data_IF_342069165632
#
_entry.id   IF_342069165632
#
_cell.length_a   1.000
_cell.length_b   1.000
_cell.length_c   1.000
_cell.angle_alpha   90.00
_cell.angle_beta   90.00
_cell.angle_gamma   90.00
#
_symmetry.space_group_name_H-M   'P 1'
#
loop_
_entity.id
_entity.type
_entity.pdbx_description
1 polymer ?
#
# COMPACT_ATOMS: atom_id res chain seq x y z
N UNK A 1 28.52 -6.99 -7.92
CA UNK A 1 27.60 -7.48 -6.91
C UNK A 1 27.45 -8.71 -6.97
N UNK A 2 27.69 -10.01 -7.33
CA UNK A 2 27.30 -11.36 -7.41
C UNK A 2 26.76 -11.70 -6.61
N UNK A 3 27.33 -11.76 -5.23
CA UNK A 3 27.10 -12.18 -3.88
C UNK A 3 26.03 -10.98 -3.14
N UNK A 4 25.98 -10.21 -3.23
CA UNK A 4 24.95 -9.21 -2.83
C UNK A 4 23.38 -8.61 -3.38
N UNK A 5 22.26 -9.25 -2.90
CA UNK A 5 20.94 -8.42 -3.20
C UNK A 5 21.17 -7.27 -3.76
N UNK A 6 20.97 -7.12 -5.04
CA UNK A 6 20.66 -5.94 -6.04
C UNK A 6 19.40 -5.80 -6.19
N UNK A 7 18.69 -4.36 -5.95
CA UNK A 7 17.36 -4.05 -5.78
C UNK A 7 17.68 -2.42 -6.47
N UNK A 8 16.41 -2.65 -7.28
CA UNK A 8 16.26 -1.24 -7.94
C UNK A 8 14.78 -0.73 -7.60
N UNK A 9 15.14 0.56 -6.71
CA UNK A 9 14.11 1.32 -7.02
C UNK A 9 14.23 2.81 -7.65
N UNK A 10 12.95 2.72 -8.76
CA UNK A 10 12.64 3.42 -9.50
C UNK A 10 11.17 4.01 -9.39
N UNK A 11 12.00 5.42 -9.71
CA UNK A 11 10.30 6.15 -9.53
C UNK A 11 9.48 6.27 -10.57
N UNK A 12 8.12 6.65 -10.12
CA UNK A 12 7.11 6.59 -11.59
C UNK A 12 7.38 7.41 -12.55
N UNK A 13 7.94 8.36 -12.31
CA UNK A 13 8.62 9.28 -13.57
C UNK A 13 9.47 9.09 -14.12
N UNK A 14 10.15 8.31 -13.66
CA UNK A 14 11.52 7.28 -14.48
C UNK A 14 11.16 5.95 -15.87
N UNK A 15 9.62 5.73 -15.33
CA UNK A 15 9.08 5.05 -16.18
C UNK A 15 8.20 5.18 -16.73
N UNK A 16 8.28 6.33 -18.03
CA UNK A 16 7.70 7.28 -18.13
C UNK A 16 7.22 6.77 -19.93
N UNK A 17 6.17 6.44 -20.70
CA UNK A 17 6.12 5.84 -21.67
C UNK A 17 5.64 7.30 -22.28
N UNK A 18 6.63 8.02 -23.01
CA UNK A 18 6.09 9.38 -23.84
C UNK A 18 4.85 8.76 -25.00
N UNK A 19 4.25 10.02 -24.77
CA UNK A 19 3.63 9.51 -25.96
C UNK A 19 4.26 9.85 -27.42
N UNK A 20 3.49 8.66 -28.07
CA UNK A 20 4.42 8.38 -29.42
C UNK A 20 3.03 8.35 -30.32
N UNK A 21 3.83 9.12 -32.10
CA UNK A 21 2.35 9.02 -32.83
C UNK A 21 3.40 8.32 -33.81
N UNK A 22 2.72 7.26 -34.50
CA UNK A 22 3.38 6.28 -35.75
C UNK A 22 2.59 6.73 -36.76
N UNK A 23 3.16 7.03 -37.42
CA UNK A 23 2.85 8.17 -39.06
C UNK A 23 2.88 7.10 -39.77
N UNK A 24 3.24 6.14 -39.60
CA UNK A 24 2.75 4.65 -40.29
C UNK A 24 1.53 4.09 -40.20
N UNK A 25 1.22 3.95 -39.83
CA UNK A 25 0.04 3.43 -38.87
C UNK A 25 -1.45 4.21 -38.41
N UNK A 26 -0.61 5.80 -38.52
CA UNK A 26 -1.97 6.62 -38.24
C UNK A 26 -2.60 6.24 -36.58
N UNK A 27 -1.07 5.92 -36.24
CA UNK A 27 -1.79 5.55 -34.18
C UNK A 27 -1.19 6.49 -33.21
N UNK A 28 -1.82 7.28 -33.00
CA UNK A 28 -1.28 8.13 -31.82
C UNK A 28 -1.38 6.81 -30.03
N UNK A 29 -0.14 6.73 -29.57
CA UNK A 29 -0.15 6.03 -28.31
C UNK A 29 -0.11 7.12 -27.23
N UNK A 30 -1.42 7.01 -26.82
CA UNK A 30 -1.58 8.24 -25.48
C UNK A 30 -0.49 7.90 -24.15
N UNK A 31 -0.10 8.87 -23.53
CA UNK A 31 0.28 8.70 -22.24
C UNK A 31 -0.29 7.89 -21.24
N UNK A 32 -0.13 6.46 -21.18
CA UNK A 32 -0.35 6.04 -20.02
C UNK A 32 -0.43 6.20 -18.84
N UNK A 33 -1.01 7.41 -17.64
CA UNK A 33 -0.56 7.24 -16.56
C UNK A 33 -0.64 6.12 -15.58
N UNK A 34 -1.17 4.60 -15.89
CA UNK A 34 -1.09 3.57 -15.48
C UNK A 34 -0.07 3.23 -14.70
N UNK A 35 -0.49 3.53 -13.22
CA UNK A 35 0.56 3.19 -12.39
C UNK A 35 1.05 1.43 -12.94
N UNK A 36 2.56 1.44 -13.02
CA UNK A 36 2.97 0.51 -13.11
C UNK A 36 3.07 -0.54 -12.16
N UNK A 37 2.09 -1.83 -12.48
CA UNK A 37 2.28 -2.79 -11.21
C UNK A 37 4.19 -3.69 -10.96
N UNK A 38 4.40 -3.68 -11.89
CA UNK A 38 6.10 -3.60 -12.03
C UNK A 38 6.98 -2.70 -11.21
N UNK A 39 6.36 -1.14 -11.40
CA UNK A 39 7.52 -0.56 -10.39
C UNK A 39 7.15 -0.88 -9.11
N UNK A 40 5.79 -0.95 -8.59
CA UNK A 40 5.28 -0.91 -6.93
C UNK A 40 6.13 -2.47 -6.96
N UNK A 41 5.78 -3.50 -8.08
CA UNK A 41 7.28 -4.53 -7.09
C UNK A 41 8.08 -4.72 -6.88
N UNK A 42 9.11 -3.73 -7.63
CA UNK A 42 10.17 -3.51 -7.71
C UNK A 42 10.34 -2.49 -5.92
N UNK A 43 9.57 -1.48 -6.04
CA UNK A 43 9.69 -1.10 -4.83
C UNK A 43 9.65 -1.63 -3.59
N UNK A 44 8.52 -2.20 -3.38
CA UNK A 44 8.01 -3.04 -2.33
C UNK A 44 9.29 -4.44 -2.17
N UNK A 45 9.81 -5.00 -3.28
CA UNK A 45 10.63 -5.63 -3.08
C UNK A 45 11.82 -4.98 -2.11
N UNK A 46 12.50 -4.03 -3.00
CA UNK A 46 13.80 -3.01 -2.33
C UNK A 46 13.56 -2.72 -0.74
N UNK A 47 12.14 -2.37 -0.38
CA UNK A 47 12.08 -1.62 1.12
C UNK A 47 11.91 -2.85 1.72
N UNK A 48 11.49 -4.19 1.79
CA UNK A 48 11.30 -4.96 2.09
C UNK A 48 12.88 -5.98 1.99
N UNK A 49 13.55 -5.65 1.50
CA UNK A 49 15.26 -6.13 1.22
C UNK A 49 15.58 -5.50 2.09
N UNK A 50 15.59 -4.21 2.39
CA UNK A 50 16.22 -3.15 3.69
C UNK A 50 15.42 -3.83 4.74
N UNK A 51 14.06 -3.66 4.84
CA UNK A 51 13.39 -3.71 6.41
C UNK A 51 14.09 -5.40 6.81
N UNK A 52 14.09 -6.01 5.83
CA UNK A 52 14.44 -7.64 6.64
C UNK A 52 16.05 -7.58 7.09
N UNK A 53 16.60 -7.12 7.94
CA UNK A 53 17.94 -6.79 8.56
C UNK A 53 19.07 -6.65 7.77
N UNK A 54 18.78 -7.42 6.53
CA UNK A 54 20.23 -7.72 5.57
C UNK A 54 20.99 -6.27 5.47
N UNK A 55 22.26 -6.71 5.18
CA UNK A 55 23.35 -5.78 4.94
C UNK A 55 23.81 -5.72 4.32
N UNK A 56 23.51 -6.97 3.32
CA UNK A 56 24.28 -7.33 1.62
C UNK A 56 23.80 -6.79 0.47
N UNK A 57 22.64 -5.50 0.64
CA UNK A 57 21.78 -5.21 0.02
C UNK A 57 22.32 -3.92 -0.68
N UNK A 58 22.36 -3.67 -2.38
CA UNK A 58 22.50 -2.76 -2.89
C UNK A 58 21.50 -1.98 -3.64
N UNK A 59 21.18 -0.44 -3.25
CA UNK A 59 19.99 -0.21 -4.18
C UNK A 59 20.48 0.36 -5.27
N UNK A 60 19.74 0.31 -6.64
CA UNK A 60 20.29 1.23 -7.64
C UNK A 60 19.02 2.24 -7.77
N UNK A 61 18.81 3.58 -7.33
CA UNK A 61 17.65 4.49 -7.66
C UNK A 61 17.84 5.29 -8.10
N UNK A 62 17.45 6.64 -8.91
CA UNK A 62 16.90 7.86 -9.20
C UNK A 62 16.76 8.85 -8.39
N UNK A 63 17.52 10.19 -8.09
CA UNK A 63 17.02 10.93 -7.35
C UNK A 63 15.90 11.28 -7.19
N UNK A 64 15.25 11.40 -8.16
CA UNK A 64 13.62 11.43 -7.71
C UNK A 64 12.92 10.54 -6.93
N UNK A 65 13.05 8.97 -6.79
CA UNK A 65 12.78 8.58 -5.45
C UNK A 65 12.99 8.99 -4.15
N UNK A 66 13.97 10.36 -3.94
CA UNK A 66 13.90 11.11 -2.49
C UNK A 66 12.72 11.64 -2.24
N UNK A 67 10.96 11.73 -3.42
CA UNK A 67 10.19 12.29 -2.86
C UNK A 67 9.24 11.55 -3.02
N UNK A 68 8.45 11.31 -2.21
CA UNK A 68 6.66 10.39 -2.09
C UNK A 68 7.60 8.94 -1.59
N UNK A 69 8.13 8.77 -0.83
CA UNK A 69 8.63 7.03 -0.20
C UNK A 69 7.67 7.23 1.09
N UNK A 70 6.85 5.95 0.90
CA UNK A 70 6.25 5.66 2.37
C UNK A 70 6.80 6.06 3.65
N UNK A 71 6.16 6.21 4.97
CA UNK A 71 6.22 5.90 5.66
C UNK A 71 7.50 4.46 6.69
N UNK A 72 8.55 3.92 6.20
CA UNK A 72 9.47 2.98 6.67
C UNK A 72 8.68 2.37 7.89
N UNK A 73 8.92 3.53 9.23
CA UNK A 73 7.82 2.79 10.23
C UNK A 73 6.43 2.26 10.45
N UNK A 74 5.38 2.97 9.89
CA UNK A 74 4.24 2.49 9.81
C UNK A 74 4.15 1.02 8.84
N UNK A 75 5.25 1.06 7.43
CA UNK A 75 5.32 -0.02 6.49
C UNK A 75 6.03 -1.38 7.46
N UNK A 76 6.94 -1.33 8.24
CA UNK A 76 7.17 -2.07 9.62
C UNK A 76 6.23 -2.66 10.55
N UNK A 77 5.33 -1.55 11.26
CA UNK A 77 3.99 -1.90 11.97
C UNK A 77 3.48 -2.97 10.91
N UNK A 78 2.93 -2.30 10.25
CA UNK A 78 1.73 -3.44 9.49
C UNK A 78 2.60 -4.94 9.13
N UNK A 79 3.98 -5.03 8.51
CA UNK A 79 4.41 -6.07 8.53
C UNK A 79 4.01 -7.64 9.66
N UNK A 80 3.49 -8.15 9.12
CA UNK A 80 2.96 -9.80 10.04
C UNK A 80 4.13 -10.44 9.71
N UNK A 81 5.04 -11.05 11.29
CA UNK A 81 6.07 -11.66 11.30
C UNK A 81 5.42 -13.01 12.45
N UNK A 82 5.53 -14.38 11.47
CA UNK A 82 4.98 -14.83 12.21
C UNK A 82 6.26 -16.46 12.17
N UNK A 83 5.74 -17.02 13.32
CA UNK A 83 6.69 -18.61 13.81
C UNK A 83 6.24 -19.75 13.53
N UNK A 84 6.55 -20.86 13.76
CA UNK A 84 6.03 -21.62 14.17
C UNK A 84 5.51 -22.39 14.98
N UNK A 85 4.74 -22.42 15.96
CA UNK A 85 4.32 -22.39 17.64
C UNK A 85 3.83 -21.09 18.06
N UNK A 86 3.66 -20.08 17.46
CA UNK A 86 3.33 -19.15 17.51
C UNK A 86 1.58 -19.20 17.90
N UNK A 87 1.22 -18.77 18.96
CA UNK A 87 -0.33 -18.51 19.70
C UNK A 87 -0.98 -17.01 18.93
N UNK A 88 -2.04 -17.15 18.01
CA UNK A 88 -2.15 -16.44 16.91
C UNK A 88 -3.57 -16.44 16.85
N UNK A 89 -4.48 -15.81 17.54
CA UNK A 89 -5.91 -16.00 17.30
C UNK A 89 -5.70 -15.57 15.61
N UNK A 90 -6.31 -16.98 14.88
CA UNK A 90 -7.15 -17.40 13.63
C UNK A 90 -7.29 -15.90 13.05
N UNK A 91 -8.68 -15.37 13.59
CA UNK A 91 -9.56 -13.97 13.35
C UNK A 91 -8.45 -12.66 13.47
N UNK A 92 -7.84 -12.49 13.87
CA UNK A 92 -6.57 -11.95 14.13
C UNK A 92 -5.54 -11.58 13.21
N UNK A 93 -5.05 -13.17 12.92
CA UNK A 93 -4.36 -12.95 11.54
C UNK A 93 -5.05 -12.24 10.42
N UNK A 94 -5.87 -12.93 9.89
CA UNK A 94 -7.00 -12.71 8.74
C UNK A 94 -7.18 -11.15 8.60
N UNK A 95 -7.25 -10.58 10.14
CA UNK A 95 -7.55 -8.86 10.11
C UNK A 95 -6.63 -8.12 10.09
N UNK A 96 -4.86 -8.42 10.15
CA UNK A 96 -3.54 -8.29 9.72
C UNK A 96 -3.60 -8.23 8.35
N UNK A 97 -3.73 -9.49 7.99
CA UNK A 97 -3.86 -9.46 6.34
C UNK A 97 -4.54 -8.26 5.95
N UNK A 98 -5.94 -8.12 6.09
CA UNK A 98 -6.59 -7.18 5.57
C UNK A 98 -5.82 -5.61 5.81
N UNK A 99 -5.17 -5.20 7.02
CA UNK A 99 -5.08 -4.34 7.62
C UNK A 99 -3.33 -3.76 6.53
N UNK A 100 -2.82 -4.95 6.38
CA UNK A 100 -1.59 -5.20 5.44
C UNK A 100 -2.34 -4.87 3.72
N UNK A 101 -3.40 -4.65 3.54
CA UNK A 101 -3.69 -4.57 2.36
C UNK A 101 -4.20 -5.49 1.60
N UNK A 102 -4.32 -7.11 1.88
CA UNK A 102 -4.64 -8.02 1.13
C UNK A 102 -6.05 -8.21 1.20
N UNK A 103 -6.45 -9.00 -0.05
CA UNK A 103 -7.51 -9.13 -0.48
C UNK A 103 -7.81 -10.40 -0.49
N UNK A 104 -8.76 -11.00 0.19
CA UNK A 104 -9.46 -12.04 -0.47
C UNK A 104 -9.84 -12.63 -1.41
N UNK A 105 -9.90 -13.45 -1.51
CA UNK A 105 -9.58 -14.57 -2.93
C UNK A 105 -10.11 -15.92 -2.58
N UNK A 106 -11.37 -16.10 -3.04
CA UNK A 106 -12.21 -17.74 -3.47
C UNK A 106 -11.33 -18.35 -4.39
N UNK A 107 -11.29 -18.03 -5.36
CA UNK A 107 -10.84 -18.43 -7.27
C UNK A 107 -9.64 -18.57 -7.22
N UNK A 108 -8.65 -17.67 -7.28
CA UNK A 108 -7.23 -17.33 -7.80
C UNK A 108 -6.84 -16.96 -7.05
N UNK A 109 -5.35 -17.42 -6.72
CA UNK A 109 -4.07 -16.59 -5.95
C UNK A 109 -3.73 -15.88 -6.87
N UNK A 110 -3.44 -14.26 -6.16
CA UNK A 110 -3.25 -13.33 -7.47
C UNK A 110 -2.06 -12.29 -6.54
N UNK A 111 -1.20 -11.78 -6.69
CA UNK A 111 -0.35 -10.61 -5.92
C UNK A 111 -1.39 -10.30 -5.32
N UNK A 112 -0.52 -10.28 -4.13
CA UNK A 112 -1.53 -9.42 -2.81
C UNK A 112 -3.14 -10.06 -2.47
N UNK A 113 -3.03 -11.44 -2.57
CA UNK A 113 -3.99 -11.63 -2.71
C UNK A 113 -4.21 -13.34 -1.33
N UNK A 114 -4.95 -13.27 -0.77
CA UNK A 114 -5.01 -14.59 0.09
C UNK A 114 -6.45 -15.27 0.17
N UNK A 115 -6.34 -16.59 0.33
CA UNK A 115 -7.47 -17.51 0.51
C UNK A 115 -7.55 -18.32 1.68
N UNK A 116 -8.47 -18.31 2.09
CA UNK A 116 -9.16 -19.23 3.14
C UNK A 116 -9.84 -20.72 3.17
N UNK A 117 -8.82 -21.94 3.73
CA UNK A 117 -9.19 -23.11 3.09
C UNK A 117 -9.62 -23.99 4.49
N UNK A 118 -10.14 -23.75 5.41
CA UNK A 118 -10.50 -24.46 6.53
C UNK A 118 -9.60 -23.48 7.41
N UNK A 119 -9.04 -24.25 8.12
CA UNK A 119 -7.83 -24.15 9.07
C UNK A 119 -6.40 -23.65 8.18
N UNK A 120 -6.58 -23.53 6.99
CA UNK A 120 -5.11 -23.10 6.29
C UNK A 120 -5.34 -21.92 6.02
N UNK A 121 -4.54 -21.28 5.44
CA UNK A 121 -4.61 -19.99 4.83
C UNK A 121 -3.48 -20.00 3.96
N UNK A 122 -3.69 -19.59 2.17
CA UNK A 122 -2.87 -19.39 1.52
C UNK A 122 -2.77 -17.88 0.99
N UNK A 123 -1.45 -17.32 0.90
CA UNK A 123 -0.73 -15.88 1.19
C UNK A 123 -0.17 -15.96 -0.14
N UNK A 124 -0.03 -14.85 -1.47
CA UNK A 124 0.42 -14.77 -2.43
C UNK A 124 1.06 -13.49 -2.16
N UNK A 125 2.67 -13.27 -1.75
CA UNK A 125 3.20 -11.99 -1.81
C UNK A 125 2.53 -11.15 -2.93
N UNK A 126 2.78 -9.48 -2.48
CA UNK A 126 2.77 -8.59 -3.48
C UNK A 126 3.21 -8.52 -4.35
N UNK A 127 5.14 -8.95 -3.82
CA UNK A 127 6.45 -8.63 -4.97
C UNK A 127 6.70 -10.26 -4.69
N UNK A 128 7.38 -10.58 -5.64
CA UNK A 128 7.98 -11.78 -6.18
C UNK A 128 6.93 -12.76 -6.03
N UNK A 129 7.34 -14.16 -6.68
CA UNK A 129 6.34 -15.14 -6.65
C UNK A 129 6.52 -16.24 -5.36
N UNK A 130 6.46 -15.12 -4.30
CA UNK A 130 6.83 -16.31 -3.15
C UNK A 130 5.00 -16.46 -2.65
N UNK A 131 4.26 -17.90 -2.65
CA UNK A 131 3.40 -18.17 -2.13
C UNK A 131 3.47 -18.74 -0.61
N UNK A 132 2.76 -18.45 0.73
CA UNK A 132 3.24 -19.27 1.52
C UNK A 132 1.93 -19.46 1.66
N UNK A 133 1.77 -20.96 2.34
CA UNK A 133 1.07 -21.79 3.29
C UNK A 133 1.10 -21.77 4.81
N UNK A 134 0.25 -21.50 5.48
CA UNK A 134 -0.04 -21.25 6.96
C UNK A 134 -0.85 -22.12 7.25
N UNK A 135 -0.67 -23.38 8.18
CA UNK A 135 -1.50 -23.94 8.44
C UNK A 135 -1.74 -23.83 10.12
N UNK A 136 -3.27 -23.45 10.82
CA UNK A 136 -3.82 -23.49 11.91
C UNK A 136 -4.07 -24.65 12.63
N UNK A 137 -3.35 -25.15 14.43
CA UNK A 137 -4.49 -25.47 14.85
C UNK A 137 -5.04 -25.16 15.91
N UNK A 138 -6.37 -24.81 15.79
CA UNK A 138 -6.88 -23.64 16.57
C UNK A 138 -6.47 -22.22 16.61
N UNK A 139 -5.57 -22.06 17.62
CA UNK A 139 -5.16 -20.17 17.37
C UNK A 139 -3.80 -21.05 17.30
N UNK A 140 -3.15 -21.98 17.45
CA UNK A 140 -1.70 -22.49 17.00
C UNK A 140 -0.86 -22.03 15.78
N UNK A 141 0.09 -21.79 15.47
CA UNK A 141 0.46 -22.36 13.75
C UNK A 141 1.20 -23.50 13.47
N UNK A 142 0.86 -23.85 13.51
CA UNK A 142 1.61 -25.50 13.37
C UNK A 142 2.41 -25.57 12.17
N UNK A 143 2.10 -25.24 11.06
CA UNK A 143 3.46 -25.27 9.96
C UNK A 143 3.56 -24.00 8.84
N UNK A 144 4.23 -23.49 8.43
CA UNK A 144 5.04 -22.59 7.37
C UNK A 144 5.59 -23.27 6.35
N UNK A 145 5.06 -23.16 5.74
CA UNK A 145 5.69 -23.83 3.80
C UNK A 145 5.42 -22.93 2.56
N UNK A 146 6.41 -22.55 1.74
CA UNK A 146 6.67 -22.23 0.60
C UNK A 146 5.58 -23.17 -0.38
N UNK A 147 5.00 -22.58 -1.32
CA UNK A 147 4.52 -23.81 -2.15
C UNK A 147 4.46 -23.12 -3.50
N UNK A 148 4.50 -24.19 -4.95
CA UNK A 148 4.42 -23.39 -6.45
C UNK A 148 2.99 -23.32 -6.28
N UNK A 149 2.65 -22.02 -7.24
CA UNK A 149 1.12 -21.41 -7.47
C UNK A 149 0.37 -22.21 -8.63
N UNK A 150 1.33 -22.87 -9.58
CA UNK A 150 0.94 -23.68 -10.42
C UNK A 150 0.41 -25.09 -10.60
N UNK A 151 1.25 -25.59 -9.32
CA UNK A 151 1.29 -26.85 -9.09
C UNK A 151 0.66 -27.14 -8.00
N UNK A 152 0.78 -26.42 -6.73
CA UNK A 152 -0.13 -26.41 -5.57
C UNK A 152 1.11 -27.19 -4.71
N UNK A 153 2.27 -27.68 -4.86
CA UNK A 153 3.41 -28.35 -4.59
C UNK A 153 4.03 -27.75 -3.58
N UNK A 154 4.38 -28.21 -2.16
CA UNK A 154 4.97 -27.75 -1.27
C UNK A 154 6.73 -27.67 -1.52
N UNK A 155 7.32 -26.35 -1.47
CA UNK A 155 8.40 -26.48 -1.75
C UNK A 155 9.77 -26.40 -0.56
N UNK A 156 9.53 -25.55 0.27
CA UNK A 156 10.58 -25.21 1.46
C UNK A 156 9.39 -25.43 2.93
N UNK A 157 9.92 -25.98 3.72
CA UNK A 157 9.29 -25.90 4.82
C UNK A 157 10.24 -24.34 5.67
N UNK A 158 9.76 -23.56 6.48
CA UNK A 158 9.71 -22.18 6.98
C UNK A 158 9.80 -22.34 8.63
N UNK A 159 10.53 -22.35 9.26
CA UNK A 159 10.26 -21.86 10.73
C UNK A 159 9.71 -20.47 11.02
N UNK A 160 9.66 -19.74 10.19
CA UNK A 160 9.30 -18.22 10.21
C UNK A 160 8.98 -17.49 8.85
N UNK A 161 8.21 -16.49 8.67
CA UNK A 161 7.55 -15.71 8.19
C UNK A 161 7.22 -14.56 8.07
N UNK A 162 7.87 -13.26 7.07
CA UNK A 162 7.36 -12.15 7.34
C UNK A 162 6.54 -11.89 6.55
N UNK A 163 5.34 -11.12 5.96
CA UNK A 163 4.64 -11.30 4.94
C UNK A 163 4.67 -9.67 5.19
N UNK A 164 4.65 -9.07 4.26
CA UNK A 164 4.78 -7.42 4.11
C UNK A 164 3.92 -6.75 3.26
N UNK A 165 3.29 -5.65 3.68
CA UNK A 165 2.34 -4.71 3.11
C UNK A 165 2.07 -5.01 1.83
N UNK A 166 1.24 -4.65 1.05
CA UNK A 166 1.22 -4.74 -0.21
C UNK A 166 1.25 -3.51 -1.28
N UNK A 167 1.61 -2.47 0.03
CA UNK A 167 1.48 -1.00 -0.32
C UNK A 167 2.84 -0.29 0.54
N UNK A 168 3.83 0.92 -0.45
CA UNK A 168 4.39 1.20 0.19
C UNK A 168 3.44 2.62 1.21
N UNK A 169 2.94 2.93 1.06
CA UNK A 169 1.37 3.95 1.50
C UNK A 169 1.11 2.98 2.67
N UNK A 170 0.92 2.14 3.34
CA UNK A 170 0.22 2.06 4.78
C UNK A 170 0.25 3.20 5.81
N UNK A 171 -0.65 3.05 6.65
CA UNK A 171 -0.45 3.92 7.87
C UNK A 171 -1.30 2.97 8.83
N UNK A 172 -0.81 3.18 10.01
CA UNK A 172 -1.48 2.52 11.25
C UNK A 172 -3.34 3.74 11.47
N UNK A 173 -3.44 2.75 11.71
CA UNK A 173 -5.29 3.33 12.14
C UNK A 173 -4.96 4.50 13.02
N UNK A 174 -4.23 4.41 13.79
CA UNK A 174 -4.20 5.57 14.98
C UNK A 174 -3.49 7.21 13.70
N UNK A 175 -2.90 6.74 13.08
CA UNK A 175 -2.12 8.19 12.07
C UNK A 175 -3.24 8.07 11.02
N UNK A 176 -4.67 7.59 10.60
CA UNK A 176 -5.62 8.10 10.13
C UNK A 176 -6.51 8.73 10.75
N UNK A 177 -6.91 7.95 12.23
CA UNK A 177 -7.43 8.48 12.65
C UNK A 177 -7.25 9.87 13.17
N UNK A 178 -5.90 10.00 13.41
CA UNK A 178 -5.51 11.66 13.61
C UNK A 178 -5.60 12.69 12.35
N UNK A 179 -5.25 11.71 11.32
CA UNK A 179 -4.96 12.99 9.81
C UNK A 179 -6.59 13.43 9.77
N UNK A 180 -7.64 12.31 9.83
CA UNK A 180 -9.18 12.67 9.89
C UNK A 180 -9.32 13.48 10.85
N UNK A 181 -9.28 13.72 11.89
CA UNK A 181 -8.98 14.77 13.16
C UNK A 181 -8.66 15.93 12.76
N UNK A 182 -7.69 16.22 12.47
CA UNK A 182 -7.04 17.43 11.53
C UNK A 182 -7.41 17.91 10.57
N UNK A 183 -7.91 16.99 9.16
CA UNK A 183 -8.32 17.45 8.52
C UNK A 183 -9.88 18.07 8.55
N UNK A 184 -10.95 17.08 9.38
CA UNK A 184 -12.06 18.37 10.10
C UNK A 184 -11.73 19.48 10.94
N UNK A 185 -10.90 20.01 11.60
CA UNK A 185 -10.59 20.66 12.46
C UNK A 185 -9.99 21.78 11.44
N UNK A 186 -9.19 21.62 10.32
CA UNK A 186 -8.84 22.61 9.05
C UNK A 186 -10.22 23.04 8.13
N UNK A 187 -11.20 22.14 8.01
CA UNK A 187 -12.34 21.88 7.54
C UNK A 187 -13.05 22.76 8.07
N UNK A 188 -13.31 23.41 9.22
CA UNK A 188 -14.42 24.04 9.88
C UNK A 188 -13.35 25.26 9.92
N UNK A 189 -12.33 25.48 10.30
CA UNK A 189 -11.65 26.51 10.04
C UNK A 189 -11.75 27.12 8.47
N UNK A 190 -12.07 27.22 6.96
CA UNK A 190 -11.89 26.85 6.18
C UNK A 190 -13.11 27.50 5.73
N UNK A 191 -14.47 27.11 6.63
CA UNK A 191 -15.55 27.13 6.52
C UNK A 191 -15.72 28.50 7.10
N UNK A 192 -15.39 28.56 8.07
CA UNK A 192 -15.48 29.99 8.65
C UNK A 192 -14.97 31.43 8.31
N UNK A 193 -14.01 30.96 7.28
CA UNK A 193 -13.05 31.76 6.76
C UNK A 193 -13.95 32.41 5.37
N UNK A 194 -14.70 31.41 4.63
CA UNK A 194 -15.02 31.85 3.49
C UNK A 194 -16.56 32.24 3.59
N UNK A 195 -17.24 32.06 5.20
CA UNK A 195 -18.46 32.71 5.64
C UNK A 195 -18.03 34.56 6.23
N UNK A 196 -16.84 34.40 6.61
CA UNK A 196 -16.29 35.97 7.03
C UNK A 196 -15.82 36.78 5.53
N UNK A 197 -15.56 36.12 4.67
CA UNK A 197 -15.24 36.97 3.44
C UNK A 197 -16.12 37.03 2.39
N UNK A 198 -17.55 36.51 3.42
CA UNK A 198 -18.88 37.14 2.54
C UNK A 198 -18.54 35.72 1.19
N UNK A 199 -17.71 34.59 1.22
CA UNK A 199 -18.25 33.61 0.09
C UNK A 199 -18.82 32.39 0.29
N UNK A 200 -20.34 32.65 0.19
CA UNK A 200 -21.13 31.36 0.85
C UNK A 200 -21.04 30.47 -0.28
N UNK A 201 -21.17 30.26 -1.32
CA UNK A 201 -21.55 29.24 -2.50
C UNK A 201 -20.01 28.61 -1.80
N UNK A 202 -18.70 29.14 -1.91
CA UNK A 202 -17.33 27.99 -1.85
C UNK A 202 -17.90 27.28 -0.18
N UNK A 203 -17.92 28.41 0.46
CA UNK A 203 -18.22 27.58 1.86
C UNK A 203 -19.37 26.52 1.86
N UNK A 204 -20.26 26.78 1.13
CA UNK A 204 -21.41 25.72 0.58
C UNK A 204 -21.03 24.21 -0.02
N UNK A 205 -20.24 24.24 -0.75
CA UNK A 205 -19.50 23.74 -1.92
C UNK A 205 -18.23 22.50 -1.27
N UNK A 206 -17.92 23.33 -0.31
CA UNK A 206 -16.81 22.49 1.30
C UNK A 206 -17.86 21.68 2.37
N UNK A 207 -18.69 22.70 2.56
CA UNK A 207 -19.90 21.48 3.32
C UNK A 207 -20.13 20.26 2.77
N UNK A 208 -21.08 20.73 1.40
CA UNK A 208 -21.63 19.17 0.84
C UNK A 208 -20.53 18.72 0.05
N UNK A 209 -19.25 18.22 -0.04
CA UNK A 209 -18.16 17.66 -0.06
C UNK A 209 -18.05 16.84 1.05
N UNK A 210 -18.01 17.13 2.49
CA UNK A 210 -18.07 17.07 3.83
C UNK A 210 -19.24 15.54 4.03
N UNK A 211 -20.32 16.02 3.33
CA UNK A 211 -21.46 15.15 3.36
C UNK A 211 -21.24 14.26 2.49
N UNK A 212 -20.56 14.16 1.36
CA UNK A 212 -20.88 13.11 0.32
C UNK A 212 -19.73 11.98 0.52
N UNK A 213 -18.88 12.69 0.89
CA UNK A 213 -17.10 12.14 0.84
C UNK A 213 -17.01 11.20 2.80
N UNK A 214 -18.25 11.70 3.65
CA UNK A 214 -17.93 11.12 4.91
C UNK A 214 -18.17 9.68 5.01
N UNK A 215 -19.62 9.35 4.26
CA UNK A 215 -19.53 7.81 4.08
C UNK A 215 -18.14 7.28 3.20
N UNK A 216 -18.22 7.94 1.74
CA UNK A 216 -17.46 7.32 1.26
C UNK A 216 -15.92 7.01 1.63
N UNK A 217 -15.50 8.34 1.98
CA UNK A 217 -14.41 8.35 2.71
C UNK A 217 -13.90 7.35 3.89
N UNK A 218 -15.40 6.55 4.70
CA UNK A 218 -14.68 5.71 5.54
C UNK A 218 -14.84 4.25 4.81
N UNK A 219 -15.56 3.86 3.66
CA UNK A 219 -15.17 3.00 2.88
C UNK A 219 -13.49 3.20 1.98
N UNK A 220 -13.15 4.38 1.36
CA UNK A 220 -12.42 4.71 0.95
C UNK A 220 -11.03 4.67 1.49
N UNK A 221 -11.10 5.31 2.44
CA UNK A 221 -9.67 5.29 3.39
C UNK A 221 -9.33 3.88 4.27
N UNK A 222 -10.28 2.49 3.87
CA UNK A 222 -9.74 1.89 4.00
C UNK A 222 -8.69 0.95 2.71
N UNK A 223 -9.32 2.05 1.91
CA UNK A 223 -8.59 1.60 0.29
C UNK A 223 -7.11 2.28 0.03
N UNK A 224 -6.70 3.75 0.51
CA UNK A 224 -6.11 4.32 0.06
C UNK A 224 -5.47 5.68 0.92
N UNK A 225 -4.59 5.09 1.89
CA UNK A 225 -3.76 6.33 2.86
C UNK A 225 -3.41 7.27 1.82
N UNK A 226 -3.25 7.07 0.80
CA UNK A 226 -2.14 8.13 0.11
C UNK A 226 -3.59 9.13 -0.24
N UNK A 227 -4.69 9.61 -0.44
CA UNK A 227 -5.60 10.45 -0.81
C UNK A 227 -5.87 11.38 0.47
N UNK A 228 -5.30 10.53 1.55
CA UNK A 228 -5.00 11.43 2.74
C UNK A 228 -4.18 12.75 2.76
N UNK A 229 -3.04 11.93 2.44
CA UNK A 229 -1.77 12.80 2.01
C UNK A 229 -1.43 13.60 0.60
N UNK A 230 -2.93 13.28 -0.28
CA UNK A 230 -3.03 14.07 -1.20
C UNK A 230 -4.04 15.01 -0.99
N UNK A 231 -4.97 15.17 -0.45
CA UNK A 231 -5.74 16.07 0.09
C UNK A 231 -5.52 17.07 1.65
N UNK A 232 -4.65 16.52 2.40
CA UNK A 232 -3.65 17.58 3.21
C UNK A 232 -2.50 18.43 2.34
N UNK A 233 -1.52 18.12 1.35
CA UNK A 233 -1.27 18.60 0.47
C UNK A 233 -2.05 19.63 -0.23
N UNK A 234 -3.14 19.36 -0.94
CA UNK A 234 -4.25 20.33 -1.96
C UNK A 234 -4.18 21.56 -0.27
N UNK A 235 -4.92 21.00 0.89
CA UNK A 235 -5.17 21.95 1.50
C UNK A 235 -3.87 23.27 1.81
N UNK A 236 -2.81 22.79 2.02
CA UNK A 236 -1.28 23.20 2.36
C UNK A 236 -1.33 23.86 1.36
N UNK A 237 -0.92 23.87 -0.02
CA UNK A 237 -0.76 24.42 -1.46
C UNK A 237 -1.66 25.33 -1.58
N UNK A 238 -3.30 25.47 -1.03
CA UNK A 238 -4.38 26.79 -1.08
C UNK A 238 -3.84 27.85 -0.42
N UNK A 239 -3.79 27.06 0.99
CA UNK A 239 -3.10 28.48 2.09
C UNK A 239 -2.42 28.94 1.89
N UNK A 240 -1.02 28.39 1.18
CA UNK A 240 0.16 29.04 0.64
C UNK A 240 0.30 29.74 -0.31
N UNK A 241 -0.82 29.63 -1.38
CA UNK A 241 -0.98 30.48 -2.91
C UNK A 241 -2.36 31.80 -2.26
N UNK A 242 -2.60 31.88 -1.08
CA UNK A 242 -3.57 32.98 -0.95
C UNK A 242 -2.96 33.95 0.54
N UNK A 243 -1.53 33.59 0.69
CA UNK A 243 -0.84 34.49 1.74
C UNK A 243 -0.07 35.85 1.19
N UNK A 244 -0.50 36.07 -0.19
CA UNK A 244 0.27 37.25 -0.85
C UNK A 244 -0.64 38.07 -1.13
#
# INVERSE_FOLDING_TARGET
>A
FPENAVEYFVSYYDYYQPEAYLPTTDTYIEKDLSINEEIEKLRLSTTSALLSGRRDVVVVSSVSCLYGIGNPADFHATSINVKVGDVVSYKHFLYRLVEALYTRTEIELTPATFRVKGDTIDIMAAFGDNCYRITFFDNEIEAIYSFDIKTGKKQNSLDEVTIYPCNLFVSTREHINNAISQIQDDLVKQIEYFEKEQRPVEAQRIKRQRMSKSRAFNSTIRRTATVVDGLHRLLSRYNDSHRD
#
